data_IF_915729516287
#
_entry.id   IF_915729516287
#
_cell.length_a   1.000
_cell.length_b   1.000
_cell.length_c   1.000
_cell.angle_alpha   90.00
_cell.angle_beta   90.00
_cell.angle_gamma   90.00
#
_symmetry.space_group_name_H-M   'P 1'
#
loop_
_entity.id
_entity.type
_entity.pdbx_description
1 polymer ?
#
# COMPACT_ATOMS: atom_id res chain seq x y z
N UNK A 1 -45.31 61.15 26.12
CA UNK A 1 -45.14 60.26 25.08
C UNK A 1 -43.79 60.27 24.02
N UNK A 2 -42.59 59.46 24.40
CA UNK A 2 -41.29 59.45 23.95
C UNK A 2 -41.70 58.52 22.53
N UNK A 3 -41.20 59.03 21.67
CA UNK A 3 -41.23 57.96 20.37
C UNK A 3 -40.28 56.56 20.66
N UNK A 4 -40.84 55.50 20.74
CA UNK A 4 -39.99 53.82 20.90
C UNK A 4 -39.32 54.10 19.68
N UNK A 5 -38.00 53.91 19.89
CA UNK A 5 -37.15 53.42 18.48
C UNK A 5 -37.08 52.08 18.06
N UNK A 6 -37.82 51.63 16.82
CA UNK A 6 -38.02 50.61 16.56
C UNK A 6 -37.00 50.48 15.90
N UNK A 7 -36.00 49.27 16.31
CA UNK A 7 -34.86 48.85 16.05
C UNK A 7 -34.95 47.53 15.29
N UNK A 8 -34.49 47.64 14.01
CA UNK A 8 -35.06 46.39 13.33
C UNK A 8 -33.91 45.23 13.49
N UNK A 9 -34.63 44.00 13.25
CA UNK A 9 -33.17 42.89 13.64
C UNK A 9 -32.23 42.85 12.66
N UNK A 10 -31.09 42.81 13.59
CA UNK A 10 -29.88 42.80 12.71
C UNK A 10 -30.12 41.22 11.94
N UNK A 11 -30.01 41.28 10.34
CA UNK A 11 -30.20 40.73 9.31
C UNK A 11 -28.97 39.28 9.59
N UNK A 12 -29.41 37.89 9.49
CA UNK A 12 -28.67 36.96 9.75
C UNK A 12 -27.81 36.47 8.78
N UNK A 13 -26.79 36.76 9.30
CA UNK A 13 -25.58 36.23 7.95
C UNK A 13 -25.88 34.62 7.83
N UNK A 14 -26.11 34.24 6.85
CA UNK A 14 -25.92 32.25 6.85
C UNK A 14 -24.33 31.94 7.62
N UNK A 15 -24.45 31.28 8.14
CA UNK A 15 -23.03 30.51 8.50
C UNK A 15 -22.29 29.86 7.25
N UNK A 16 -23.06 29.35 6.69
CA UNK A 16 -23.10 28.70 5.47
C UNK A 16 -21.81 29.70 4.05
N UNK A 17 -21.17 29.55 4.19
CA UNK A 17 -19.98 30.23 2.99
C UNK A 17 -20.88 30.68 1.63
N UNK A 18 -20.61 31.83 1.51
CA UNK A 18 -21.87 32.35 -0.07
C UNK A 18 -21.42 30.84 -1.32
N UNK A 19 -22.13 30.44 -1.29
CA UNK A 19 -22.16 29.32 -2.54
C UNK A 19 -21.57 29.92 -3.73
N UNK A 20 -20.09 29.34 -4.12
CA UNK A 20 -19.29 30.16 -4.89
C UNK A 20 -20.22 30.05 -6.52
N UNK A 21 -20.80 31.00 -6.97
CA UNK A 21 -21.55 31.20 -8.37
C UNK A 21 -20.39 30.58 -9.50
N UNK A 22 -20.50 29.51 -9.73
CA UNK A 22 -19.00 29.60 -10.72
C UNK A 22 -19.50 30.53 -11.98
N UNK A 23 -18.02 30.84 -11.91
CA UNK A 23 -17.87 31.67 -13.13
C UNK A 23 -18.30 31.25 -14.78
N UNK A 24 -19.60 31.45 -15.29
CA UNK A 24 -19.19 30.69 -16.54
C UNK A 24 -18.23 31.04 -17.91
N UNK A 25 -17.26 30.53 -17.28
CA UNK A 25 -15.61 31.33 -18.36
C UNK A 25 -16.43 30.87 -19.73
N UNK A 26 -16.89 30.48 -20.58
CA UNK A 26 -17.11 30.26 -21.71
C UNK A 26 -18.58 29.89 -22.17
N UNK A 27 -19.23 31.52 -22.28
CA UNK A 27 -20.09 31.53 -23.29
C UNK A 27 -19.68 31.32 -24.34
N UNK A 28 -20.08 29.71 -25.22
CA UNK A 28 -19.70 29.46 -26.32
C UNK A 28 -20.68 30.17 -27.19
N UNK A 29 -20.34 31.47 -28.38
CA UNK A 29 -21.09 32.24 -28.93
C UNK A 29 -22.06 30.96 -30.24
N UNK A 30 -21.19 30.40 -30.62
CA UNK A 30 -22.00 29.63 -31.84
C UNK A 30 -21.83 27.79 -31.50
N UNK A 31 -22.85 27.22 -31.12
CA UNK A 31 -22.72 25.63 -31.70
C UNK A 31 -22.66 25.22 -32.85
N UNK A 32 -21.75 24.61 -33.64
CA UNK A 32 -21.53 24.23 -34.80
C UNK A 32 -22.20 22.76 -34.44
N UNK A 33 -22.92 21.91 -34.70
CA UNK A 33 -23.47 20.49 -34.84
C UNK A 33 -22.20 19.85 -36.05
N UNK A 34 -21.68 19.09 -35.81
CA UNK A 34 -20.96 18.60 -36.83
C UNK A 34 -21.93 16.78 -36.95
N UNK A 35 -22.24 16.75 -37.84
CA UNK A 35 -23.08 15.71 -38.21
C UNK A 35 -22.46 14.36 -38.11
N UNK A 36 -21.47 13.83 -38.12
CA UNK A 36 -20.51 13.17 -38.59
C UNK A 36 -20.20 12.79 -37.32
N UNK A 37 -19.57 13.48 -36.20
CA UNK A 37 -19.24 13.14 -35.04
C UNK A 37 -20.50 12.87 -34.19
N UNK A 38 -21.61 13.60 -34.54
CA UNK A 38 -22.55 12.92 -33.78
C UNK A 38 -22.90 11.32 -34.09
N UNK A 39 -22.56 11.34 -35.72
CA UNK A 39 -23.20 9.62 -35.77
C UNK A 39 -22.19 8.85 -35.13
N UNK A 40 -20.67 8.74 -35.26
CA UNK A 40 -19.75 8.51 -34.21
C UNK A 40 -19.94 8.66 -32.62
N UNK A 41 -20.40 9.58 -32.46
CA UNK A 41 -20.91 9.97 -30.80
C UNK A 41 -22.23 8.64 -30.90
N UNK A 42 -22.88 8.25 -31.19
CA UNK A 42 -24.48 7.22 -31.45
C UNK A 42 -23.53 6.27 -31.68
N UNK A 43 -22.78 5.92 -32.60
CA UNK A 43 -22.26 4.81 -32.59
C UNK A 43 -20.91 3.91 -32.03
N UNK A 44 -20.05 4.86 -31.43
CA UNK A 44 -18.80 4.82 -31.08
C UNK A 44 -19.16 4.36 -29.13
N UNK A 45 -20.14 4.09 -28.49
CA UNK A 45 -20.28 3.74 -27.58
C UNK A 45 -19.17 3.00 -26.88
N UNK A 46 -18.67 2.16 -27.52
CA UNK A 46 -17.70 1.03 -26.82
C UNK A 46 -16.11 1.68 -27.37
N UNK A 47 -15.80 2.57 -27.69
CA UNK A 47 -14.54 3.26 -28.38
C UNK A 47 -14.83 4.40 -27.13
N UNK A 48 -15.38 5.15 -26.95
CA UNK A 48 -15.79 5.70 -25.91
C UNK A 48 -15.43 5.47 -24.72
N UNK A 49 -16.31 4.11 -24.20
CA UNK A 49 -15.84 3.42 -22.90
C UNK A 49 -14.43 3.25 -22.85
N UNK A 50 -14.02 2.09 -24.29
CA UNK A 50 -12.18 2.38 -24.00
C UNK A 50 -11.54 3.39 -23.57
N UNK A 51 -11.73 4.76 -24.64
CA UNK A 51 -11.22 6.09 -24.51
C UNK A 51 -11.42 6.73 -22.83
N UNK A 52 -12.14 6.49 -21.96
CA UNK A 52 -12.55 6.69 -20.75
C UNK A 52 -11.75 5.78 -19.69
N UNK A 53 -11.59 4.51 -19.84
CA UNK A 53 -10.70 3.64 -19.25
C UNK A 53 -9.14 3.96 -19.48
N UNK A 54 -8.83 4.39 -20.49
CA UNK A 54 -7.64 4.41 -20.87
C UNK A 54 -6.91 5.65 -20.59
N UNK A 55 -8.54 7.07 -20.31
CA UNK A 55 -7.39 8.28 -19.79
C UNK A 55 -7.90 8.23 -18.41
N UNK A 56 -8.58 7.33 -17.27
CA UNK A 56 -8.53 7.11 -16.16
C UNK A 56 -7.11 6.46 -16.04
N UNK A 57 -6.65 5.12 -16.75
CA UNK A 57 -4.96 4.94 -16.60
C UNK A 57 -4.11 5.67 -17.02
N UNK A 58 -4.15 6.58 -18.23
CA UNK A 58 -3.36 7.32 -17.89
C UNK A 58 -3.42 8.70 -16.80
N UNK A 59 -4.16 8.76 -16.59
CA UNK A 59 -4.03 10.05 -15.45
C UNK A 59 -3.68 9.30 -13.90
N UNK A 60 -4.02 7.68 -13.90
CA UNK A 60 -3.13 7.42 -12.46
C UNK A 60 -1.92 7.11 -12.83
N UNK A 61 -1.49 7.03 -14.36
CA UNK A 61 0.44 6.65 -13.86
C UNK A 61 0.76 8.20 -14.14
N UNK A 62 0.17 9.19 -14.25
CA UNK A 62 0.45 10.47 -14.08
C UNK A 62 1.37 10.79 -12.71
N UNK A 63 -0.62 10.76 -12.15
CA UNK A 63 -0.33 11.03 -10.27
C UNK A 63 0.55 9.73 -10.00
N UNK A 64 0.85 8.71 -10.10
CA UNK A 64 2.15 7.57 -9.38
C UNK A 64 3.54 8.02 -10.07
N UNK A 65 3.50 8.49 -11.04
CA UNK A 65 4.82 9.17 -11.32
C UNK A 65 5.12 10.36 -10.56
N UNK A 66 4.08 11.47 -10.44
CA UNK A 66 4.67 12.76 -9.88
C UNK A 66 4.53 12.65 -7.95
N UNK A 67 3.64 11.38 -7.42
CA UNK A 67 3.92 10.90 -6.14
C UNK A 67 5.34 10.44 -6.02
N UNK A 68 5.95 9.63 -6.64
CA UNK A 68 7.34 8.73 -6.80
C UNK A 68 8.39 9.97 -6.78
N UNK A 69 8.35 10.91 -7.71
CA UNK A 69 9.50 11.89 -7.55
C UNK A 69 9.10 12.62 -6.33
N UNK A 70 7.97 13.42 -6.06
CA UNK A 70 7.98 13.69 -4.90
C UNK A 70 8.20 13.61 -3.53
N UNK A 71 8.23 12.25 -3.50
CA UNK A 71 8.65 10.82 -2.28
C UNK A 71 9.98 10.81 -2.23
N UNK A 72 10.70 10.39 -3.40
CA UNK A 72 12.01 10.78 -3.45
C UNK A 72 13.19 11.84 -3.19
N UNK A 73 12.02 12.97 -3.21
CA UNK A 73 12.30 14.53 -3.39
C UNK A 73 12.60 14.79 -1.63
N UNK A 74 11.42 14.53 -1.35
CA UNK A 74 10.93 14.50 0.56
C UNK A 74 12.50 13.71 0.66
N UNK A 75 12.81 12.26 0.36
CA UNK A 75 13.45 11.29 1.30
C UNK A 75 15.18 12.36 0.81
N UNK A 76 15.13 13.09 -0.25
CA UNK A 76 16.29 13.25 -0.68
C UNK A 76 16.77 14.96 0.72
N UNK A 77 15.35 15.45 1.04
CA UNK A 77 15.33 16.77 1.56
C UNK A 77 15.75 16.09 3.33
N UNK A 78 15.08 15.59 3.60
CA UNK A 78 15.04 14.61 4.93
C UNK A 78 16.91 14.03 5.50
N UNK A 79 16.88 13.56 3.63
CA UNK A 79 18.77 13.10 4.19
C UNK A 79 19.70 14.88 4.60
N UNK A 80 18.75 15.37 3.43
CA UNK A 80 19.91 16.81 3.18
C UNK A 80 19.81 17.36 5.07
N UNK A 81 18.45 17.31 5.60
CA UNK A 81 18.55 17.82 6.43
C UNK A 81 18.92 17.51 8.03
N UNK A 82 18.71 15.83 7.97
CA UNK A 82 19.75 14.79 8.76
C UNK A 82 21.58 15.01 8.72
N UNK A 83 21.77 15.63 7.70
CA UNK A 83 23.65 15.57 7.58
C UNK A 83 23.52 16.66 7.71
N UNK A 84 22.43 17.82 7.81
CA UNK A 84 22.68 19.52 8.52
C UNK A 84 22.68 19.35 9.79
N UNK A 85 22.19 18.91 10.47
CA UNK A 85 21.53 18.68 12.11
C UNK A 85 22.83 17.65 12.71
N UNK A 86 23.27 16.64 11.79
CA UNK A 86 24.39 16.18 12.55
C UNK A 86 25.82 16.81 12.58
N UNK A 87 25.94 17.32 11.63
CA UNK A 87 26.92 18.65 11.31
C UNK A 87 26.59 19.62 11.78
N UNK A 88 25.77 20.57 12.80
CA UNK A 88 25.57 21.14 13.19
C UNK A 88 26.12 20.67 14.91
N UNK A 89 25.43 19.35 14.87
CA UNK A 89 25.47 18.96 16.63
C UNK A 89 26.90 18.42 16.97
N UNK A 90 28.09 17.85 16.03
CA UNK A 90 29.33 17.77 15.97
C UNK A 90 29.82 19.07 16.27
N UNK A 91 29.62 19.83 15.81
CA UNK A 91 30.15 21.38 15.50
C UNK A 91 29.81 21.98 17.39
N UNK A 92 28.75 21.57 17.57
CA UNK A 92 28.68 22.21 18.99
C UNK A 92 28.75 21.63 19.75
N UNK A 93 29.47 20.61 19.74
CA UNK A 93 29.70 19.16 20.70
C UNK A 93 31.73 20.05 20.68
N UNK A 94 32.46 20.49 19.33
CA UNK A 94 33.32 20.43 19.30
C UNK A 94 33.93 21.92 20.05
N UNK A 95 32.86 23.11 20.13
CA UNK A 95 32.56 24.18 20.43
C UNK A 95 32.71 24.35 21.71
N UNK A 96 31.91 23.28 22.18
CA UNK A 96 31.88 22.93 23.70
C UNK A 96 32.96 22.24 24.41
N UNK A 97 33.68 21.49 23.65
CA UNK A 97 35.07 21.12 24.13
C UNK A 97 36.18 22.09 24.47
N UNK A 98 35.99 22.63 22.90
CA UNK A 98 36.70 24.14 22.86
C UNK A 98 36.77 24.95 24.09
N UNK A 99 35.11 25.53 24.25
CA UNK A 99 34.82 26.05 25.51
C UNK A 99 35.30 25.97 26.90
N UNK A 100 35.35 24.44 27.04
CA UNK A 100 35.51 23.89 27.94
C UNK A 100 36.82 23.32 28.24
N UNK A 101 38.04 23.61 27.67
CA UNK A 101 39.23 23.74 28.24
C UNK A 101 40.23 22.51 27.77
N UNK A 102 39.11 21.09 27.26
CA UNK A 102 39.69 19.83 27.16
C UNK A 102 40.02 19.99 25.63
N UNK A 103 41.49 20.17 25.83
CA UNK A 103 42.88 19.87 24.83
C UNK A 103 42.51 18.66 24.63
N UNK A 104 41.70 17.95 23.46
CA UNK A 104 41.63 16.82 22.84
C UNK A 104 42.95 16.78 21.91
N UNK A 105 44.09 16.88 22.66
CA UNK A 105 45.62 16.80 22.05
C UNK A 105 45.54 15.75 21.10
N UNK A 106 45.46 15.41 19.85
CA UNK A 106 45.21 14.22 18.75
C UNK A 106 46.47 13.73 18.88
N UNK A 107 46.28 12.38 19.76
CA UNK A 107 46.86 10.84 19.48
C UNK A 107 46.53 10.95 18.00
N UNK A 108 47.62 11.29 16.99
CA UNK A 108 47.22 10.89 15.37
C UNK A 108 47.13 9.18 15.07
N UNK A 109 45.96 8.25 15.59
CA UNK A 109 45.48 7.18 14.92
C UNK A 109 44.79 7.19 13.96
N UNK A 110 45.97 7.93 12.96
CA UNK A 110 45.80 7.98 11.41
C UNK A 110 44.84 6.34 11.18
N UNK A 111 43.72 6.59 10.44
CA UNK A 111 42.97 5.35 10.42
C UNK A 111 43.99 4.54 9.11
N UNK A 112 44.76 3.47 9.79
CA UNK A 112 45.31 2.81 8.71
C UNK A 112 44.54 1.99 7.95
N UNK A 113 43.85 2.67 6.61
CA UNK A 113 43.57 2.09 5.59
C UNK A 113 43.64 0.57 6.18
N UNK A 114 41.85 -0.53 5.76
CA UNK A 114 41.78 -1.74 5.66
C UNK A 114 43.25 -2.40 5.01
N UNK A 115 43.69 -3.19 5.71
CA UNK A 115 44.72 -3.92 5.28
C UNK A 115 44.50 -5.00 4.43
N UNK A 116 44.70 -4.73 3.09
CA UNK A 116 44.37 -5.29 1.87
C UNK A 116 45.59 -6.66 2.28
N UNK A 117 45.55 -7.48 3.21
CA UNK A 117 46.50 -8.70 3.41
C UNK A 117 46.03 -9.85 4.43
N UNK A 118 45.20 -9.43 4.70
CA UNK A 118 44.20 -11.08 4.95
C UNK A 118 43.18 -11.29 3.71
N UNK A 119 44.27 -12.81 3.35
CA UNK A 119 43.44 -13.34 2.22
C UNK A 119 42.17 -13.94 2.80
N UNK A 120 41.13 -13.86 2.53
CA UNK A 120 40.32 -14.20 2.76
C UNK A 120 39.81 -15.99 2.71
N UNK A 121 40.16 -16.58 4.27
CA UNK A 121 40.11 -17.70 5.03
C UNK A 121 38.52 -17.91 4.31
N UNK A 122 38.30 -18.69 3.35
CA UNK A 122 36.64 -19.22 2.99
C UNK A 122 36.39 -19.47 4.01
N UNK A 123 35.45 -18.89 4.98
CA UNK A 123 34.75 -18.57 5.85
C UNK A 123 33.26 -19.79 4.80
N UNK A 124 33.25 -21.10 5.06
CA UNK A 124 32.20 -21.81 4.74
C UNK A 124 30.99 -21.33 5.24
N UNK A 125 30.56 -20.40 5.06
CA UNK A 125 29.25 -19.51 5.18
C UNK A 125 28.42 -20.49 4.31
N UNK A 126 27.87 -21.92 5.14
CA UNK A 126 26.70 -22.11 4.91
C UNK A 126 25.69 -21.04 5.16
N UNK A 127 25.43 -20.44 3.88
CA UNK A 127 24.91 -19.48 3.98
C UNK A 127 22.81 -19.49 3.52
N UNK A 128 22.89 -21.33 3.54
CA UNK A 128 21.60 -21.92 3.40
C UNK A 128 20.74 -21.84 4.67
N UNK A 129 19.96 -20.55 5.14
CA UNK A 129 19.31 -20.31 6.37
C UNK A 129 17.86 -19.48 6.08
N UNK A 130 16.98 -20.13 6.87
CA UNK A 130 15.87 -19.99 6.78
C UNK A 130 15.28 -18.95 7.70
N UNK A 131 14.93 -17.64 7.62
CA UNK A 131 14.47 -16.66 8.20
C UNK A 131 13.22 -16.67 8.39
N UNK A 132 12.29 -16.73 9.39
CA UNK A 132 10.58 -16.71 9.79
C UNK A 132 10.52 -15.51 9.90
N UNK A 133 9.67 -14.99 9.06
CA UNK A 133 8.74 -13.40 9.29
C UNK A 133 7.38 -13.71 9.71
N UNK A 134 7.40 -13.23 10.84
CA UNK A 134 5.65 -12.81 11.52
C UNK A 134 5.33 -11.47 11.41
N UNK A 135 4.49 -11.24 9.94
CA UNK A 135 3.76 -10.15 10.79
C UNK A 135 2.44 -10.53 10.69
N UNK A 136 1.75 -9.64 11.47
CA UNK A 136 0.64 -9.57 12.54
C UNK A 136 -0.87 -10.65 12.12
N UNK A 137 -0.81 -11.03 10.62
CA UNK A 137 -1.57 -12.32 10.44
C UNK A 137 -1.32 -12.79 8.67
N UNK A 138 0.31 -12.82 8.73
CA UNK A 138 0.88 -13.31 7.44
C UNK A 138 2.30 -13.99 8.13
N UNK A 139 2.47 -15.40 8.17
CA UNK A 139 3.53 -16.14 8.41
C UNK A 139 4.52 -16.64 6.55
N UNK A 140 5.73 -16.14 6.53
CA UNK A 140 6.05 -16.20 5.53
C UNK A 140 7.79 -16.58 5.60
N UNK A 141 8.05 -17.81 5.02
CA UNK A 141 9.12 -18.24 5.39
C UNK A 141 10.14 -17.84 3.93
N UNK A 142 11.36 -16.90 4.38
CA UNK A 142 12.51 -16.60 3.63
C UNK A 142 13.44 -17.55 3.20
N UNK A 143 13.73 -18.19 2.47
CA UNK A 143 15.14 -19.09 2.12
C UNK A 143 16.15 -18.48 1.53
N UNK A 144 17.07 -18.08 1.98
CA UNK A 144 18.20 -17.92 1.31
C UNK A 144 18.98 -18.54 1.05
N UNK A 145 19.23 -18.97 -0.44
CA UNK A 145 20.44 -19.80 -0.97
C UNK A 145 21.68 -19.87 -2.13
N UNK A 146 22.71 -20.29 -2.09
CA UNK A 146 23.44 -20.13 -2.46
C UNK A 146 23.69 -19.99 -3.82
N UNK A 147 23.66 -18.82 -4.87
CA UNK A 147 23.50 -18.94 -6.24
C UNK A 147 25.04 -18.55 -6.67
N UNK A 148 25.28 -19.05 -8.13
CA UNK A 148 26.52 -18.25 -8.77
C UNK A 148 26.35 -17.69 -9.80
N UNK A 149 26.36 -16.36 -10.23
CA UNK A 149 26.09 -15.78 -11.95
C UNK A 149 27.45 -16.02 -12.84
N UNK A 150 26.72 -16.97 -13.52
CA UNK A 150 27.78 -16.98 -15.03
C UNK A 150 27.26 -16.28 -15.80
N UNK A 151 28.21 -16.14 -16.78
CA UNK A 151 27.40 -15.71 -17.92
C UNK A 151 26.26 -16.48 -19.08
N UNK A 152 25.93 -17.57 -18.30
CA UNK A 152 25.19 -18.29 -19.10
C UNK A 152 23.82 -18.03 -18.70
N UNK A 153 24.01 -17.58 -17.02
CA UNK A 153 22.49 -17.28 -15.64
C UNK A 153 23.04 -17.96 -14.62
N UNK A 154 21.60 -17.69 -13.63
CA UNK A 154 21.95 -17.97 -12.46
C UNK A 154 22.19 -19.29 -12.45
N UNK A 155 23.15 -20.03 -11.15
CA UNK A 155 23.14 -21.53 -11.20
C UNK A 155 23.47 -21.51 -9.89
N UNK A 156 22.63 -22.77 -9.13
CA UNK A 156 22.43 -22.76 -7.71
C UNK A 156 23.72 -23.85 -7.23
N UNK A 157 24.81 -23.61 -6.82
CA UNK A 157 25.76 -24.21 -6.05
C UNK A 157 25.01 -25.53 -5.47
N UNK A 158 25.66 -26.70 -5.52
CA UNK A 158 25.68 -27.99 -5.26
C UNK A 158 26.76 -28.37 -4.53
N UNK A 159 27.34 -28.21 -3.72
CA UNK A 159 28.31 -29.35 -3.31
C UNK A 159 28.23 -30.78 -3.11
N UNK A 160 29.14 -30.94 -4.13
CA UNK A 160 29.16 -32.45 -4.49
C UNK A 160 30.33 -33.01 -3.77
N UNK A 161 30.66 -34.01 -2.59
CA UNK A 161 31.36 -34.25 -2.08
C UNK A 161 30.58 -35.32 -1.13
N UNK A 162 30.24 -36.34 -2.07
CA UNK A 162 30.82 -37.57 -2.04
C UNK A 162 29.95 -38.62 -2.87
N UNK A 163 30.55 -39.75 -3.58
CA UNK A 163 30.24 -40.72 -4.70
C UNK A 163 30.01 -42.36 -3.81
N UNK A 164 29.50 -42.68 -3.86
CA UNK A 164 29.20 -44.16 -3.54
C UNK A 164 29.72 -44.89 -2.03
N UNK A 165 28.71 -45.60 -1.56
CA UNK A 165 28.65 -46.87 -1.61
C UNK A 165 27.55 -47.39 -0.83
N UNK A 166 26.55 -48.68 -1.97
CA UNK A 166 25.96 -49.72 -0.70
C UNK A 166 24.62 -49.58 -0.74
N UNK A 167 23.90 -50.94 -0.96
CA UNK A 167 22.53 -51.32 -0.36
C UNK A 167 22.00 -51.06 1.00
N UNK A 168 21.17 -50.23 1.53
CA UNK A 168 20.14 -51.13 2.26
C UNK A 168 18.60 -51.04 2.07
N UNK A 169 18.43 -52.40 1.38
CA UNK A 169 16.97 -52.38 0.84
C UNK A 169 16.00 -52.64 2.16
N UNK A 170 14.67 -51.80 3.13
CA UNK A 170 14.16 -52.21 3.94
C UNK A 170 13.18 -52.33 3.26
N UNK A 171 12.37 -53.12 3.05
CA UNK A 171 10.56 -53.18 2.61
C UNK A 171 9.97 -52.86 3.80
N UNK A 172 8.87 -51.76 3.65
CA UNK A 172 7.89 -52.15 4.60
C UNK A 172 6.69 -51.01 3.70
N UNK A 173 5.45 -51.54 3.75
CA UNK A 173 4.30 -52.50 2.89
C UNK A 173 3.64 -51.32 2.18
N UNK A 174 3.46 -52.02 0.90
CA UNK A 174 2.31 -51.57 -0.23
C UNK A 174 1.02 -50.76 0.19
N UNK A 175 1.09 -49.86 0.84
CA UNK A 175 -0.35 -49.70 1.40
C UNK A 175 -0.86 -48.80 -0.75
N UNK A 176 -2.21 -49.85 -0.49
CA UNK A 176 -2.97 -49.40 -1.68
C UNK A 176 -3.22 -48.04 -1.68
N UNK A 177 -2.70 -47.24 -2.15
CA UNK A 177 -3.13 -45.84 -2.57
C UNK A 177 -4.33 -45.68 -3.59
N UNK A 178 -5.25 -45.46 -3.25
CA UNK A 178 -6.92 -45.02 -3.57
C UNK A 178 -6.31 -43.86 -4.76
N UNK A 179 -6.17 -43.94 -5.55
CA UNK A 179 -5.95 -42.93 -6.85
C UNK A 179 -6.99 -41.69 -6.07
N UNK A 180 -6.49 -40.67 -5.75
CA UNK A 180 -6.74 -39.64 -4.97
C UNK A 180 -7.40 -38.62 -6.55
N UNK A 181 -8.76 -38.34 -6.26
CA UNK A 181 -9.14 -37.61 -8.08
C UNK A 181 -8.67 -36.48 -7.23
N UNK A 182 -8.18 -35.76 -8.61
CA UNK A 182 -7.17 -34.56 -8.71
C UNK A 182 -8.59 -33.74 -8.48
N UNK A 183 -7.65 -32.99 -7.33
CA UNK A 183 -8.75 -31.46 -6.56
C UNK A 183 -8.29 -30.74 -7.58
N UNK A 184 -9.36 -29.98 -8.36
CA UNK A 184 -9.33 -29.03 -8.90
C UNK A 184 -9.65 -27.87 -7.97
N UNK A 185 -8.85 -26.44 -8.04
CA UNK A 185 -8.78 -25.48 -7.81
C UNK A 185 -10.43 -24.75 -7.85
N UNK A 186 -11.14 -25.11 -6.45
CA UNK A 186 -12.26 -24.33 -6.57
C UNK A 186 -12.52 -22.65 -6.85
N UNK A 187 -12.78 -22.19 -8.42
CA UNK A 187 -12.89 -21.05 -8.44
C UNK A 187 -13.47 -20.39 -7.65
N UNK A 188 -12.99 -18.92 -6.77
CA UNK A 188 -13.60 -18.23 -6.23
C UNK A 188 -15.21 -17.91 -6.79
N UNK A 189 -16.24 -17.91 -5.65
CA UNK A 189 -17.41 -17.46 -6.15
C UNK A 189 -17.44 -15.62 -6.03
N UNK A 190 -17.94 -15.08 -7.20
CA UNK A 190 -17.60 -13.95 -7.26
C UNK A 190 -19.09 -13.12 -6.27
N UNK A 191 -18.25 -12.09 -5.56
CA UNK A 191 -18.93 -11.74 -4.47
C UNK A 191 -20.75 -11.03 -5.07
N UNK A 192 -21.49 -11.71 -4.45
CA UNK A 192 -23.15 -11.19 -5.20
C UNK A 192 -22.77 -9.73 -4.76
N UNK A 193 -23.47 -8.97 -5.61
CA UNK A 193 -23.85 -7.57 -4.96
C UNK A 193 -24.98 -7.50 -4.06
N UNK A 194 -24.99 -7.33 -2.44
CA UNK A 194 -26.19 -7.01 -1.73
C UNK A 194 -26.28 -5.70 -1.43
N UNK A 195 -28.01 -5.44 -1.31
CA UNK A 195 -28.16 -3.60 -1.15
C UNK A 195 -27.78 -4.14 0.62
N UNK A 196 -27.55 -4.89 1.25
CA UNK A 196 -27.16 -5.18 2.90
C UNK A 196 -26.55 -5.87 2.76
N UNK A 197 -26.13 -6.62 3.80
CA UNK A 197 -25.02 -7.14 4.40
C UNK A 197 -25.59 -8.80 5.44
N UNK A 198 -25.29 -9.55 5.86
CA UNK A 198 -26.51 -10.84 6.25
C UNK A 198 -26.30 -10.17 7.63
N UNK A 199 -25.27 -9.60 8.42
CA UNK A 199 -25.91 -8.97 9.36
C UNK A 199 -26.76 -7.50 9.76
N UNK A 200 -27.13 -6.54 8.58
CA UNK A 200 -27.70 -5.97 8.17
C UNK A 200 -29.41 -6.61 8.29
N UNK A 201 -29.31 -7.33 7.11
CA UNK A 201 -30.56 -8.22 6.80
C UNK A 201 -31.06 -8.70 8.24
N UNK A 202 -30.39 -9.31 9.04
CA UNK A 202 -30.75 -10.11 10.56
C UNK A 202 -31.42 -8.78 11.47
N UNK A 203 -30.82 -7.21 11.34
CA UNK A 203 -30.99 -6.67 12.18
C UNK A 203 -32.26 -6.06 11.69
N UNK A 204 -32.66 -5.69 10.16
CA UNK A 204 -33.92 -5.48 9.91
C UNK A 204 -34.86 -6.26 9.81
N UNK A 205 -34.82 -7.96 9.79
CA UNK A 205 -35.53 -8.87 10.04
C UNK A 205 -36.26 -8.40 11.23
N UNK A 206 -35.13 -8.77 12.11
CA UNK A 206 -36.10 -8.35 13.85
C UNK A 206 -36.52 -7.51 14.04
N UNK A 207 -36.10 -5.94 13.74
CA UNK A 207 -37.12 -4.34 13.77
C UNK A 207 -38.62 -4.87 13.18
N UNK A 208 -38.27 -5.34 11.91
CA UNK A 208 -39.71 -5.72 11.27
C UNK A 208 -40.31 -6.68 12.02
N UNK A 209 -40.09 -7.74 12.92
CA UNK A 209 -40.76 -8.96 14.06
C UNK A 209 -41.38 -7.87 14.55
N UNK A 210 -40.54 -7.11 15.54
CA UNK A 210 -40.58 -6.33 16.76
C UNK A 210 -41.90 -5.55 16.28
N UNK A 211 -42.02 -5.13 15.23
CA UNK A 211 -42.59 -3.67 14.87
C UNK A 211 -44.20 -4.45 14.40
N UNK A 212 -44.11 -5.68 13.88
CA UNK A 212 -45.52 -6.65 13.98
C UNK A 212 -46.17 -7.15 14.81
N UNK A 213 -45.22 -7.41 15.61
CA UNK A 213 -45.41 -8.55 16.85
C UNK A 213 -46.37 -7.37 18.01
N UNK A 214 -45.82 -5.86 17.82
CA UNK A 214 -45.93 -4.63 18.43
C UNK A 214 -47.60 -3.81 17.80
N UNK A 215 -47.75 -4.37 16.91
CA UNK A 215 -48.88 -3.96 16.00
C UNK A 215 -50.04 -4.68 16.55
N UNK A 216 -49.10 -6.21 16.33
CA UNK A 216 -50.28 -7.16 16.40
C UNK A 216 -50.80 -7.56 17.94
N UNK A 217 -50.14 -7.36 19.06
CA UNK A 217 -50.49 -6.74 20.24
C UNK A 217 -51.63 -6.06 20.55
N UNK A 218 -51.45 -4.91 20.09
CA UNK A 218 -52.09 -3.69 19.84
C UNK A 218 -53.54 -3.68 19.13
N UNK A 219 -53.48 -4.69 18.38
CA UNK A 219 -54.61 -5.40 17.54
C UNK A 219 -55.60 -6.22 18.47
N UNK A 220 -54.98 -7.03 19.55
CA UNK A 220 -55.68 -8.23 20.10
C UNK A 220 -55.78 -7.66 21.85
N UNK A 221 -55.74 -6.21 21.64
CA UNK A 221 -56.13 -5.82 23.13
C UNK A 221 -55.17 -6.28 24.41
N UNK A 222 -53.87 -6.63 24.24
CA UNK A 222 -52.94 -7.57 24.88
C UNK A 222 -52.05 -6.40 25.71
N UNK A 223 -52.32 -5.20 26.65
CA UNK A 223 -51.14 -4.44 27.13
C UNK A 223 -50.88 -5.31 28.53
#
# INVERSE_FOLDING_TARGET
>A
MEPVIFNPPRPKKSVLPPAKKRKTTHKIEEINFDFEKRADYLTGFHKRKVARIKQAQAEAEKKAKEERIALRKQLREERKQELQEHVEAVNALLQVSKTSGMDVDGDEEAWNGIEEDVAPEPVDHEVDHEEEYVDEDKYTTVTVEAVDISKDGLQKLVDHEDSETAEEVEVKPVEKETKEKKKWPKKEKKKKFRYESKAERRITREKQKAAKKGRAGARRGND
#
